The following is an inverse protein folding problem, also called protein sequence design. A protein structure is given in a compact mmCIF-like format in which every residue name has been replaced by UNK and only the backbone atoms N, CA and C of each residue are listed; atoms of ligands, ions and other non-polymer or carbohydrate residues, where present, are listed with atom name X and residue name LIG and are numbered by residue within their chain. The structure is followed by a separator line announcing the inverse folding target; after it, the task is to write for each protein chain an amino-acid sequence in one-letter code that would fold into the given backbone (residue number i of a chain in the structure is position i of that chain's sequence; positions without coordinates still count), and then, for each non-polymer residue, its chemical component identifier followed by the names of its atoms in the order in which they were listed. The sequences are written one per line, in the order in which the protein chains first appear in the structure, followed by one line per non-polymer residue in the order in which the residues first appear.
data_IF_897597109095
#
_entry.id   IF_897597109095
#
_cell.length_a   1.000
_cell.length_b   1.000
_cell.length_c   1.000
_cell.angle_alpha   90.00
_cell.angle_beta   90.00
_cell.angle_gamma   90.00
#
_symmetry.space_group_name_H-M   'P 1'
#
loop_
_entity.id
_entity.type
_entity.pdbx_description
1 polymer ?
#
# COMPACT_ATOMS: atom_id res chain seq x y z
N UNK A 1 -0.08 9.64 34.85
CA UNK A 1 -0.68 7.90 34.20
C UNK A 1 -0.21 8.37 32.90
N UNK A 2 0.28 8.45 32.36
CA UNK A 2 0.26 8.72 30.67
C UNK A 2 -0.38 7.81 30.02
N UNK A 3 -1.23 7.96 29.75
CA UNK A 3 -2.66 7.07 28.96
C UNK A 3 -2.02 6.79 27.32
N UNK A 4 -0.84 5.47 27.35
CA UNK A 4 -0.40 5.62 25.97
C UNK A 4 -1.19 4.90 25.19
N UNK A 5 -2.42 6.04 24.13
CA UNK A 5 -3.13 5.39 23.78
C UNK A 5 -2.52 4.02 22.60
N UNK A 6 -2.93 2.69 22.01
CA UNK A 6 -1.85 1.93 21.72
C UNK A 6 -1.96 2.53 20.35
N UNK A 7 -0.65 1.97 19.88
CA UNK A 7 -0.55 2.31 18.56
C UNK A 7 -0.73 0.98 17.45
N UNK A 8 -2.35 0.93 17.57
CA UNK A 8 -2.67 0.70 16.16
C UNK A 8 -3.39 2.02 15.22
N UNK A 9 -2.45 2.27 14.61
CA UNK A 9 -2.81 3.33 13.97
C UNK A 9 -3.15 3.18 12.57
N UNK A 10 -4.93 3.68 12.84
CA UNK A 10 -5.35 3.31 11.40
C UNK A 10 -4.81 3.72 10.41
N UNK A 11 -4.19 5.08 10.41
CA UNK A 11 -3.59 5.86 9.32
C UNK A 11 -2.18 5.13 8.94
N UNK A 12 -1.68 3.80 9.48
CA UNK A 12 -0.40 3.34 8.44
C UNK A 12 -1.38 1.89 7.63
N UNK A 13 -2.74 1.92 7.78
CA UNK A 13 -3.49 0.71 7.18
C UNK A 13 -3.56 2.22 5.94
N UNK A 14 -4.75 2.63 5.97
CA UNK A 14 -4.79 3.53 5.34
C UNK A 14 -3.56 3.97 4.03
N UNK A 15 -2.54 4.53 4.63
CA UNK A 15 -1.78 4.72 3.48
C UNK A 15 -1.30 3.79 2.76
N UNK A 16 -1.51 2.52 3.43
CA UNK A 16 -1.03 1.36 2.82
C UNK A 16 -1.86 0.85 1.76
N UNK A 17 -3.24 0.98 2.15
CA UNK A 17 -4.34 0.73 1.27
C UNK A 17 -4.27 1.86 -0.11
N UNK A 18 -4.18 3.11 0.61
CA UNK A 18 -3.86 4.44 -1.01
C UNK A 18 -2.66 4.39 -1.69
N UNK A 19 -1.37 3.54 -1.53
CA UNK A 19 -0.45 3.06 -2.01
C UNK A 19 -0.91 1.93 -2.77
N UNK A 20 -1.75 1.10 -2.79
CA UNK A 20 -1.86 -0.53 -3.30
C UNK A 20 -2.60 0.13 -4.92
N UNK A 21 -3.45 1.10 -3.95
CA UNK A 21 -4.56 1.60 -4.84
C UNK A 21 -3.89 2.61 -6.09
N UNK A 22 -3.21 3.05 -5.75
CA UNK A 22 -2.26 4.07 -6.89
C UNK A 22 -1.47 3.40 -8.03
N UNK A 23 -0.53 1.95 -7.06
CA UNK A 23 0.15 1.32 -7.92
C UNK A 23 -0.50 0.44 -8.94
N UNK A 24 -1.56 0.03 -8.09
CA UNK A 24 -2.76 -0.83 -9.30
C UNK A 24 -3.40 0.10 -10.44
N UNK A 25 -3.80 1.35 -10.19
CA UNK A 25 -3.59 2.46 -10.67
C UNK A 25 -3.15 2.88 -12.42
N UNK A 26 -1.42 3.48 -11.32
CA UNK A 26 -0.85 2.86 -12.44
C UNK A 26 -0.35 1.42 -13.71
N UNK A 27 -0.43 0.60 -12.79
CA UNK A 27 0.00 -0.51 -13.88
C UNK A 27 -1.34 -0.79 -14.25
N UNK A 28 -2.93 -0.22 -14.04
CA UNK A 28 -3.70 -0.99 -15.60
C UNK A 28 -3.77 0.38 -16.29
N UNK A 29 -3.42 1.49 -16.16
CA UNK A 29 -3.42 2.67 -17.19
C UNK A 29 -2.24 2.07 -18.25
N UNK A 30 -1.26 1.67 -17.82
CA UNK A 30 -0.01 1.14 -18.83
C UNK A 30 -0.03 0.43 -19.06
N UNK A 31 -0.87 -0.78 -18.48
CA UNK A 31 -0.63 -2.48 -19.06
C UNK A 31 -2.47 -2.47 -19.84
N UNK A 32 -3.02 -1.81 -19.58
CA UNK A 32 -4.31 -2.44 -20.37
C UNK A 32 -5.05 -0.71 -20.97
N UNK A 33 -4.66 -0.04 -20.12
CA UNK A 33 -5.22 1.48 -21.04
C UNK A 33 -4.83 1.92 -22.14
N UNK A 34 -3.33 1.72 -21.74
CA UNK A 34 -2.24 2.14 -23.26
C UNK A 34 -2.08 3.53 -22.99
N UNK A 35 -2.20 4.21 -22.27
CA UNK A 35 -2.43 5.96 -22.16
C UNK A 35 -0.62 5.85 -22.11
N UNK A 36 -0.36 7.30 -21.74
CA UNK A 36 1.13 8.00 -22.08
C UNK A 36 1.50 8.02 -20.47
N UNK A 37 2.60 7.53 -20.67
CA UNK A 37 2.93 6.97 -19.05
C UNK A 37 3.09 8.80 -17.68
N UNK A 38 3.18 8.65 -16.71
CA UNK A 38 2.97 9.54 -15.89
C UNK A 38 4.36 10.08 -15.94
N UNK A 39 5.18 9.48 -15.74
CA UNK A 39 6.62 9.85 -15.65
C UNK A 39 7.36 9.93 -16.68
N UNK A 40 6.84 9.73 -17.73
CA UNK A 40 7.32 10.12 -19.34
C UNK A 40 7.93 8.77 -20.16
N UNK A 41 8.22 7.99 -18.87
CA UNK A 41 8.78 6.63 -19.05
C UNK A 41 8.06 5.51 -18.59
N UNK A 42 7.25 3.90 -19.24
CA UNK A 42 6.59 3.44 -19.06
C UNK A 42 7.40 2.30 -17.94
N UNK A 43 9.06 2.36 -17.87
CA UNK A 43 9.70 1.52 -17.57
C UNK A 43 9.53 1.88 -15.24
N UNK A 44 9.63 3.48 -15.76
CA UNK A 44 9.65 3.85 -14.43
C UNK A 44 8.12 3.75 -13.28
N UNK A 45 6.96 4.41 -14.09
CA UNK A 45 5.48 3.68 -13.82
C UNK A 45 5.81 2.50 -13.50
N UNK A 46 6.33 1.39 -14.23
CA UNK A 46 6.01 0.09 -13.58
C UNK A 46 6.63 -0.31 -12.42
N UNK A 47 7.76 0.42 -12.53
CA UNK A 47 9.01 0.36 -11.31
C UNK A 47 7.79 1.20 -9.68
N UNK A 48 7.27 1.88 -9.92
CA UNK A 48 6.72 3.07 -9.05
C UNK A 48 5.07 1.90 -8.27
N UNK A 49 4.50 1.57 -9.85
CA UNK A 49 3.73 1.07 -9.78
C UNK A 49 3.69 -0.67 -8.44
N UNK A 50 4.90 -1.18 -8.92
CA UNK A 50 5.18 -2.28 -8.28
C UNK A 50 5.50 -2.04 -7.04
N UNK A 51 6.93 -1.18 -7.26
CA UNK A 51 7.20 -0.60 -5.20
C UNK A 51 5.78 0.14 -4.71
N UNK A 52 4.59 0.83 -5.19
CA UNK A 52 3.31 1.47 -4.61
C UNK A 52 2.66 0.16 -4.05
N UNK A 53 2.61 -1.19 -4.88
CA UNK A 53 1.59 -2.53 -4.59
C UNK A 53 1.86 -3.62 -3.72
N UNK A 54 3.44 -3.53 -3.41
CA UNK A 54 4.66 -4.29 -2.48
C UNK A 54 4.56 -3.84 -1.30
N UNK A 55 4.89 -2.12 -0.83
CA UNK A 55 4.89 -1.56 0.23
C UNK A 55 3.16 -1.56 0.97
N UNK A 56 2.50 -1.48 0.00
CA UNK A 56 0.96 -1.59 0.62
C UNK A 56 0.49 -2.99 1.25
N UNK A 57 0.71 -4.09 0.34
CA UNK A 57 0.69 -5.07 0.67
C UNK A 57 1.66 -5.56 1.89
N UNK A 58 2.73 -5.49 2.08
CA UNK A 58 3.27 -5.23 3.42
C UNK A 58 3.02 -4.59 4.60
N UNK A 59 2.34 -3.79 4.07
CA UNK A 59 1.82 -2.85 5.39
C UNK A 59 0.36 -3.62 5.63
N UNK A 60 -0.36 -4.25 5.02
CA UNK A 60 -1.57 -4.72 5.32
C UNK A 60 -1.57 -6.09 5.68
N UNK A 61 -0.09 -7.00 5.08
CA UNK A 61 0.16 -7.96 6.30
C UNK A 61 0.85 -7.99 7.36
N UNK A 62 1.65 -6.98 7.84
CA UNK A 62 2.03 -6.84 9.31
C UNK A 62 0.53 -6.38 10.18
N UNK A 63 -0.13 -5.60 9.56
CA UNK A 63 -1.62 -5.37 10.21
C UNK A 63 -2.45 -6.47 10.61
N UNK A 64 -2.37 -7.55 9.68
CA UNK A 64 -3.16 -8.63 9.71
C UNK A 64 -2.33 -9.57 10.97
N UNK A 65 -1.05 -10.14 10.63
CA UNK A 65 -0.26 -10.92 12.08
C UNK A 65 -0.03 -9.95 12.99
N UNK A 66 -0.60 -8.48 13.75
CA UNK A 66 -0.82 -7.86 14.65
C UNK A 66 -1.95 -8.39 15.26
N UNK A 67 -3.50 -7.99 14.05
CA UNK A 67 -4.13 -8.87 14.69
C UNK A 67 -5.00 -9.89 15.14
N UNK A 68 -3.57 -11.14 14.30
CA UNK A 68 -4.28 -12.62 14.67
C UNK A 68 -3.43 -12.63 16.11
N UNK A 69 -2.63 -11.85 16.35
CA UNK A 69 -1.70 -12.07 18.18
C UNK A 69 -2.73 -11.41 19.26
N UNK A 70 -3.54 -10.29 18.58
CA UNK A 70 -4.74 -9.87 19.78
C UNK A 70 -5.62 -10.40 19.96
N UNK A 71 -6.22 -11.57 19.06
CA UNK A 71 -6.93 -12.23 19.27
C UNK A 71 -6.55 -13.82 20.24
N UNK A 72 -5.05 -13.92 20.43
CA UNK A 72 -5.02 -15.31 20.82
C UNK A 72 -4.74 -14.89 22.76
N UNK A 73 -5.17 -13.79 23.18
CA UNK A 73 -5.04 -13.07 24.33
C UNK A 73 -6.62 -13.24 24.62
#
# INVERSE_FOLDING_TARGET
MVKVTSPHSPVGLAIGAVMAGLGVFIALRLLVLEREPLTGTPALDLAFAAFFVLRGALQYRRWRLARERAGQE
#
